data_IF_580748693814
#
_entry.id   IF_580748693814
#
_cell.length_a   1.000
_cell.length_b   1.000
_cell.length_c   1.000
_cell.angle_alpha   90.00
_cell.angle_beta   90.00
_cell.angle_gamma   90.00
#
_symmetry.space_group_name_H-M   'P 1'
#
loop_
_entity.id
_entity.type
_entity.pdbx_description
1 polymer ?
#
# COMPACT_ATOMS: atom_id res chain seq x y z
N UNK A 1 -1.28 13.25 23.39
CA UNK A 1 -0.02 13.32 22.16
C UNK A 1 0.67 12.66 21.83
N UNK A 2 1.18 12.69 22.04
CA UNK A 2 2.73 12.04 22.01
C UNK A 2 2.60 10.61 21.72
N UNK A 3 1.50 10.32 22.11
CA UNK A 3 1.81 8.45 22.17
C UNK A 3 0.86 8.33 20.80
N UNK A 4 -0.14 9.30 20.52
CA UNK A 4 -0.87 9.00 19.53
C UNK A 4 -0.32 9.32 18.00
N UNK A 5 0.84 10.36 18.06
CA UNK A 5 2.03 10.42 17.01
C UNK A 5 2.77 9.16 16.48
N UNK A 6 3.33 8.66 18.13
CA UNK A 6 4.27 7.60 17.69
C UNK A 6 3.36 6.76 17.34
N UNK A 7 2.11 6.04 17.55
CA UNK A 7 1.40 5.03 17.27
C UNK A 7 0.83 5.10 15.36
N UNK A 8 0.57 6.77 15.40
CA UNK A 8 0.68 6.93 13.64
C UNK A 8 1.74 6.20 12.68
N UNK A 9 2.91 7.13 13.41
CA UNK A 9 4.21 6.96 12.84
C UNK A 9 4.55 5.47 13.09
N UNK A 10 4.42 4.72 14.00
CA UNK A 10 4.72 2.86 13.98
C UNK A 10 3.85 2.14 12.37
N UNK A 11 2.56 2.37 12.47
CA UNK A 11 1.27 1.74 11.77
C UNK A 11 1.73 2.56 10.27
N UNK A 12 1.98 3.59 10.15
CA UNK A 12 2.67 3.97 8.86
C UNK A 12 3.59 3.26 8.64
N UNK A 13 4.62 2.80 9.28
CA UNK A 13 5.94 2.42 8.74
C UNK A 13 5.64 1.03 8.52
N UNK A 14 5.21 0.14 9.41
CA UNK A 14 4.37 -1.53 9.31
C UNK A 14 3.93 -1.42 8.15
N UNK A 15 2.83 -0.58 7.63
CA UNK A 15 2.30 -0.29 6.71
C UNK A 15 2.75 -0.09 5.25
N UNK A 16 3.96 0.83 4.78
CA UNK A 16 4.92 0.29 4.02
C UNK A 16 5.54 -0.44 4.00
N UNK A 17 6.11 -0.82 4.86
CA UNK A 17 6.48 -2.23 5.09
C UNK A 17 6.63 -2.90 4.60
N UNK A 18 5.19 -3.75 4.90
CA UNK A 18 3.86 -4.87 4.33
C UNK A 18 4.04 -4.77 2.89
N UNK A 19 3.69 -3.00 2.35
CA UNK A 19 3.05 -2.93 1.16
C UNK A 19 4.77 -3.45 -0.18
N UNK A 20 5.37 -3.15 0.34
CA UNK A 20 7.02 -3.15 0.00
C UNK A 20 7.13 -4.66 -0.60
N UNK A 21 6.60 -5.25 1.07
CA UNK A 21 6.53 -7.01 0.87
C UNK A 21 5.94 -7.99 0.07
N UNK A 22 4.51 -7.18 -0.25
CA UNK A 22 3.76 -7.62 -1.09
C UNK A 22 4.16 -7.57 -2.43
N UNK A 23 5.05 -6.69 -3.01
CA UNK A 23 5.83 -6.41 -4.14
C UNK A 23 6.72 -7.49 -4.39
N UNK A 24 7.37 -7.41 -3.05
CA UNK A 24 8.93 -8.49 -3.68
C UNK A 24 9.02 -9.74 -3.15
N UNK A 25 8.04 -9.91 -2.44
CA UNK A 25 7.55 -11.61 -2.03
C UNK A 25 7.19 -12.26 -3.48
N UNK A 26 7.69 -13.86 -3.82
CA UNK A 26 7.92 -14.39 -4.41
C UNK A 26 6.74 -15.33 -4.23
N UNK A 27 6.48 -15.89 -3.19
CA UNK A 27 5.43 -16.50 -3.11
C UNK A 27 3.73 -15.69 -2.94
N UNK A 28 3.06 -16.57 -3.84
CA UNK A 28 1.83 -15.08 -3.90
C UNK A 28 0.50 -15.82 -3.03
N UNK A 29 1.13 -16.32 -1.71
CA UNK A 29 0.04 -16.56 -0.52
C UNK A 29 1.08 -15.29 0.55
N UNK A 30 2.09 -15.65 0.41
CA UNK A 30 2.67 -14.25 1.29
C UNK A 30 2.04 -13.19 0.78
N UNK A 31 2.35 -12.72 -0.12
CA UNK A 31 2.01 -11.32 -0.71
C UNK A 31 0.33 -11.47 -0.36
N UNK A 32 -0.53 -12.34 -0.47
CA UNK A 32 -1.48 -11.79 -0.10
C UNK A 32 -1.58 -11.70 1.57
N UNK A 33 -0.45 -12.23 2.16
CA UNK A 33 -0.92 -12.08 3.93
C UNK A 33 -0.31 -10.79 4.05
N UNK A 34 0.82 -10.49 4.04
CA UNK A 34 1.10 -8.85 3.83
C UNK A 34 0.54 -8.39 3.15
N UNK A 35 -0.26 -8.15 1.89
CA UNK A 35 -1.74 -7.15 1.82
C UNK A 35 -2.22 -7.38 3.48
N UNK A 36 -3.00 -8.17 3.55
CA UNK A 36 -3.81 -8.18 4.78
C UNK A 36 -3.25 -7.20 5.82
N UNK A 37 -1.68 -8.15 6.34
CA UNK A 37 -1.24 -6.95 7.28
C UNK A 37 -1.36 -5.39 6.99
N UNK A 38 -1.19 -4.96 5.83
CA UNK A 38 -1.12 -3.96 4.96
C UNK A 38 -2.96 -2.80 5.05
N UNK A 39 -3.68 -3.78 5.39
CA UNK A 39 -4.89 -3.11 5.53
C UNK A 39 -5.23 -3.28 6.87
N UNK A 40 -4.52 -4.20 7.44
CA UNK A 40 -5.49 -3.59 8.87
C UNK A 40 -4.72 -2.84 9.84
N UNK A 41 -2.83 -1.96 9.35
CA UNK A 41 -2.46 -1.18 10.15
C UNK A 41 -3.36 0.29 9.01
N UNK A 42 -3.71 -0.17 7.90
CA UNK A 42 -4.30 1.29 7.12
C UNK A 42 -5.87 1.55 8.12
N UNK A 43 -6.60 0.36 8.83
CA UNK A 43 -7.43 0.63 9.38
C UNK A 43 -7.27 1.17 10.90
N UNK A 44 -6.06 0.73 11.19
CA UNK A 44 -5.26 0.92 12.84
C UNK A 44 -5.07 2.72 12.55
N UNK A 45 -4.97 3.32 11.12
CA UNK A 45 -4.27 4.81 11.14
C UNK A 45 -5.97 5.38 10.89
N UNK A 46 -6.76 4.93 9.97
CA UNK A 46 -8.21 5.12 10.00
C UNK A 46 -9.07 5.92 11.32
N UNK A 47 -8.27 4.85 12.42
CA UNK A 47 -8.82 4.62 13.91
C UNK A 47 -8.64 5.91 14.38
N UNK A 48 -7.20 6.00 14.19
CA UNK A 48 -6.26 7.49 14.73
C UNK A 48 -6.85 8.49 14.25
N UNK A 49 -7.30 8.49 13.09
CA UNK A 49 -7.91 9.81 12.39
C UNK A 49 -9.49 10.18 12.71
N UNK A 50 -9.70 9.46 13.72
CA UNK A 50 -10.97 9.36 13.90
C UNK A 50 -12.00 8.47 12.82
N UNK A 51 -11.99 8.26 11.83
CA UNK A 51 -12.85 7.78 10.94
C UNK A 51 -12.94 6.05 11.00
N UNK A 52 -13.93 5.87 12.20
CA UNK A 52 -14.55 4.90 12.83
C UNK A 52 -14.80 3.58 11.91
N UNK A 53 -16.02 4.45 10.94
CA UNK A 53 -17.06 3.71 10.49
C UNK A 53 -16.23 3.04 8.83
N UNK A 54 -14.91 4.07 8.43
CA UNK A 54 -14.11 3.73 7.17
C UNK A 54 -13.59 2.74 7.61
N UNK A 55 -12.86 2.86 9.11
CA UNK A 55 -11.73 1.82 9.61
C UNK A 55 -12.51 0.55 9.75
N UNK A 56 -13.87 0.14 10.33
CA UNK A 56 -14.41 -1.05 10.33
C UNK A 56 -15.30 -1.63 8.80
N UNK A 57 -15.61 -0.59 8.26
CA UNK A 57 -15.56 -1.30 6.38
C UNK A 57 -14.61 -1.29 5.81
N UNK A 58 -12.89 -0.91 5.89
CA UNK A 58 -11.82 -1.18 5.84
C UNK A 58 -11.81 -2.76 6.13
N UNK A 59 -11.70 -3.39 7.48
CA UNK A 59 -11.31 -4.00 7.94
C UNK A 59 -12.63 -6.13 7.52
N UNK A 60 -13.67 -5.09 7.43
CA UNK A 60 -15.15 -6.46 6.71
C UNK A 60 -14.94 -6.40 5.62
N UNK A 61 -14.72 -5.41 4.61
CA UNK A 61 -14.82 -5.66 2.94
C UNK A 61 -13.45 -5.76 2.76
N UNK A 62 -12.46 -5.27 2.91
CA UNK A 62 -11.18 -5.24 2.08
C UNK A 62 -10.37 -6.35 3.15
N UNK A 63 -10.55 -6.94 4.31
CA UNK A 63 -9.90 -8.30 5.01
C UNK A 63 -10.33 -8.92 4.65
N UNK A 64 -11.93 -8.94 5.15
CA UNK A 64 -13.17 -10.06 5.25
C UNK A 64 -12.88 -10.80 4.26
N UNK A 65 -13.14 -9.99 3.10
CA UNK A 65 -13.76 -10.49 2.01
C UNK A 65 -13.05 -10.51 1.26
N UNK A 66 -12.54 -8.76 0.42
CA UNK A 66 -11.52 -8.97 -0.58
C UNK A 66 -10.04 -9.94 -0.78
N UNK A 67 -9.15 -9.81 0.24
CA UNK A 67 -8.03 -10.31 0.53
C UNK A 67 -8.31 -11.61 0.74
N UNK A 68 -9.61 -12.66 1.11
CA UNK A 68 -9.66 -13.97 1.76
C UNK A 68 -10.00 -13.98 0.55
N UNK A 69 -10.67 -13.28 -0.34
CA UNK A 69 -11.02 -14.19 -1.79
C UNK A 69 -9.69 -14.36 -2.54
N UNK A 70 -8.64 -12.78 -2.61
CA UNK A 70 -7.45 -13.14 -3.19
C UNK A 70 -7.05 -14.43 -2.50
N UNK A 71 -6.63 -14.49 -1.50
CA UNK A 71 -5.59 -15.73 -0.66
C UNK A 71 -6.46 -17.42 -1.01
N UNK A 72 -7.80 -17.27 -1.02
CA UNK A 72 -8.10 -17.75 -1.26
C UNK A 72 -8.25 -19.07 -3.05
N UNK A 73 -8.27 -17.95 -4.24
CA UNK A 73 -7.75 -18.01 -5.69
C UNK A 73 -6.29 -18.25 -5.60
N UNK A 74 -5.79 -17.65 -4.51
CA UNK A 74 -4.00 -17.79 -5.23
C UNK A 74 -3.89 -19.49 -3.98
N UNK A 75 -4.41 -19.51 -4.08
CA UNK A 75 -4.21 -21.29 -3.14
C UNK A 75 -4.71 -22.13 -4.23
N UNK A 76 -5.96 -22.09 -4.44
CA UNK A 76 -6.49 -22.71 -5.87
C UNK A 76 -5.43 -23.12 -7.13
N UNK A 77 -4.57 -21.30 -7.45
CA UNK A 77 -4.04 -21.98 -8.49
C UNK A 77 -2.64 -22.28 -7.99
N UNK A 78 -2.15 -23.71 -9.16
CA UNK A 78 -1.21 -24.04 -9.12
C UNK A 78 0.17 -23.10 -9.64
N UNK A 79 0.55 -21.95 -9.34
CA UNK A 79 1.62 -20.88 -10.03
C UNK A 79 3.21 -21.87 -9.76
N UNK A 80 4.04 -22.16 -10.79
CA UNK A 80 4.76 -22.13 -10.98
C UNK A 80 6.00 -21.09 -10.99
N UNK A 81 6.44 -21.14 -9.41
CA UNK A 81 7.55 -20.13 -8.92
C UNK A 81 8.48 -20.26 -9.73
N UNK A 82 9.16 -20.59 -10.52
CA UNK A 82 10.45 -20.92 -11.04
C UNK A 82 10.66 -19.92 -12.44
N UNK A 83 9.32 -20.01 -13.09
CA UNK A 83 9.36 -19.00 -14.44
C UNK A 83 8.99 -17.58 -14.19
N UNK A 84 8.62 -17.54 -13.05
CA UNK A 84 8.72 -15.94 -12.59
C UNK A 84 9.98 -15.58 -12.92
N UNK A 85 11.01 -15.61 -12.13
CA UNK A 85 11.86 -15.31 -12.05
C UNK A 85 12.67 -14.68 -13.68
N UNK A 86 12.88 -15.38 -14.27
CA UNK A 86 13.45 -15.01 -15.65
C UNK A 86 12.79 -14.11 -16.07
N UNK A 87 11.65 -14.03 -15.99
CA UNK A 87 10.66 -13.04 -17.26
C UNK A 87 11.16 -11.56 -16.25
N UNK A 88 10.78 -11.82 -14.92
CA UNK A 88 10.88 -10.28 -13.94
C UNK A 88 12.09 -9.51 -14.56
N UNK A 89 13.02 -10.74 -14.36
CA UNK A 89 14.54 -9.52 -14.86
C UNK A 89 14.71 -9.03 -16.31
N UNK A 90 13.51 -9.81 -17.03
CA UNK A 90 13.72 -9.42 -18.36
C UNK A 90 12.90 -7.89 -18.47
N UNK A 91 11.88 -8.03 -17.61
CA UNK A 91 11.28 -6.77 -18.07
C UNK A 91 11.48 -5.62 -16.70
N UNK A 92 12.35 -5.75 -16.04
CA UNK A 92 12.78 -4.81 -15.04
C UNK A 92 13.61 -3.26 -15.24
N UNK A 93 13.95 -3.63 -16.79
CA UNK A 93 14.03 -2.13 -16.89
C UNK A 93 12.78 -1.39 -17.51
N UNK A 94 11.62 -1.79 -18.04
CA UNK A 94 10.90 -1.75 -18.61
C UNK A 94 9.83 -1.02 -17.07
N UNK A 95 10.00 -1.91 -16.15
CA UNK A 95 8.98 -1.21 -15.18
C UNK A 95 9.75 -0.35 -13.84
N UNK A 96 10.88 -0.21 -14.11
CA UNK A 96 11.51 0.59 -13.19
C UNK A 96 11.46 1.84 -13.97
N UNK A 97 11.64 1.93 -15.50
CA UNK A 97 11.16 3.14 -16.37
C UNK A 97 9.76 4.06 -16.03
N UNK A 98 8.53 3.01 -15.90
CA UNK A 98 7.16 3.31 -15.55
C UNK A 98 7.29 3.62 -14.30
N UNK A 99 7.61 3.19 -13.69
CA UNK A 99 7.63 3.43 -11.88
C UNK A 99 8.58 4.87 -11.93
N UNK A 100 9.29 5.12 -11.90
CA UNK A 100 9.97 6.36 -12.46
C UNK A 100 9.07 7.67 -12.45
N UNK A 101 8.53 7.55 -14.00
CA UNK A 101 7.79 8.42 -14.56
C UNK A 101 6.57 8.69 -13.74
N UNK A 102 5.97 7.64 -13.23
CA UNK A 102 4.41 7.75 -12.09
C UNK A 102 5.21 8.28 -11.02
N UNK A 103 6.48 8.13 -10.50
CA UNK A 103 6.59 9.11 -9.42
C UNK A 103 7.08 10.11 -9.41
N UNK A 104 7.59 10.73 -10.60
CA UNK A 104 7.81 11.91 -11.15
C UNK A 104 6.54 12.53 -11.40
N UNK A 105 5.37 12.10 -11.88
CA UNK A 105 4.18 12.94 -11.73
C UNK A 105 3.51 12.92 -10.05
N UNK A 106 3.18 12.18 -9.65
CA UNK A 106 3.36 12.21 -8.40
C UNK A 106 3.89 13.67 -7.69
N UNK A 107 4.85 13.42 -7.83
CA UNK A 107 6.03 14.58 -6.86
C UNK A 107 5.54 15.79 -7.59
N UNK A 108 5.33 15.75 -8.95
CA UNK A 108 5.07 16.99 -9.35
C UNK A 108 3.88 17.51 -8.70
N UNK A 109 2.72 16.57 -8.98
CA UNK A 109 1.34 17.52 -9.00
C UNK A 109 1.38 17.33 -7.06
N UNK A 110 2.37 16.76 -6.29
CA UNK A 110 1.85 17.38 -4.98
C UNK A 110 3.09 18.56 -4.76
N UNK A 111 4.17 18.91 -5.26
CA UNK A 111 4.97 19.97 -5.63
C UNK A 111 3.64 21.52 -6.21
N UNK A 112 3.18 21.13 -6.88
CA UNK A 112 1.74 22.20 -7.62
C UNK A 112 0.81 22.26 -6.21
N UNK A 113 0.53 21.32 -6.06
CA UNK A 113 -0.83 21.64 -4.96
C UNK A 113 -0.16 22.29 -3.60
N UNK A 114 1.04 21.71 -3.37
CA UNK A 114 1.59 23.08 -2.00
C UNK A 114 2.03 23.97 -2.39
N UNK A 115 2.38 24.14 -3.46
CA UNK A 115 2.86 25.45 -4.08
C UNK A 115 1.01 26.45 -4.13
N UNK A 116 0.27 26.20 -4.37
CA UNK A 116 -1.07 26.99 -4.95
C UNK A 116 -1.62 27.01 -3.12
N UNK A 117 -1.89 26.24 -2.59
CA UNK A 117 -2.21 26.06 -1.06
C UNK A 117 -1.50 27.09 -0.50
N UNK A 118 0.02 27.31 -0.25
CA UNK A 118 0.81 28.06 0.18
C UNK A 118 0.48 29.76 -0.21
N UNK A 119 -0.02 29.48 -1.75
CA UNK A 119 -0.22 31.26 -1.85
C UNK A 119 -1.41 31.76 -1.72
N UNK A 120 -2.46 30.54 -1.62
CA UNK A 120 -4.08 30.89 -1.34
C UNK A 120 -4.07 31.39 0.35
N UNK A 121 -3.13 30.89 1.29
CA UNK A 121 -2.90 30.90 2.42
C UNK A 121 -2.30 32.41 2.50
N UNK A 122 -1.65 32.58 1.87
CA UNK A 122 -0.63 34.28 1.91
C UNK A 122 -1.58 35.19 1.17
N UNK A 123 -2.67 35.10 0.59
CA UNK A 123 -3.66 35.86 -0.12
C UNK A 123 -5.28 36.09 0.96
N UNK A 124 -5.47 35.37 2.17
CA UNK A 124 -6.23 35.57 3.05
C UNK A 124 -5.76 35.92 4.35
#
# INVERSE_FOLDING_TARGET
MIVVNLLFYLFSFIMIASAFMVILSRNPVHSVLFLILCFFNSAGIFLILGAEFLAFILVIVYVGAVAVLFLFVVMMLDVEFKSISSTVISYLPIGLTIGVIVLAELMLVLFTWKRDYSVTDNLS
#
